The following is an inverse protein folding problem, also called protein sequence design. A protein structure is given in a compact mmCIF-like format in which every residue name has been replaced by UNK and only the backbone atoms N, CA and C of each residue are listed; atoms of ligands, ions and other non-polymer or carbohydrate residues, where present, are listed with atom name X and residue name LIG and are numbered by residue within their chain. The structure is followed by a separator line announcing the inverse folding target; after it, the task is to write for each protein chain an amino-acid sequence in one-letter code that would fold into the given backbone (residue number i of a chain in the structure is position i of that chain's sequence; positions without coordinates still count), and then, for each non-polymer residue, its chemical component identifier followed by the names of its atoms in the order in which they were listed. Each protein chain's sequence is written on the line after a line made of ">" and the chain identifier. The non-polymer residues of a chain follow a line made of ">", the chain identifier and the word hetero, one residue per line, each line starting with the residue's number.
data_IF_326683336142
#
_entry.id   IF_326683336142
#
_cell.length_a   1.000
_cell.length_b   1.000
_cell.length_c   1.000
_cell.angle_alpha   90.00
_cell.angle_beta   90.00
_cell.angle_gamma   90.00
#
_symmetry.space_group_name_H-M   'P 1'
#
loop_
_entity.id
_entity.type
_entity.pdbx_description
1 polymer ?
#
# COMPACT_ATOMS: atom_id res chain seq x y z
N UNK A 1 -12.57 4.83 20.47
CA UNK A 1 -11.92 4.27 19.06
C UNK A 1 -12.99 3.64 18.58
N UNK A 2 -13.03 4.35 17.45
CA UNK A 2 -13.79 3.56 16.16
C UNK A 2 -12.74 2.20 16.26
N UNK A 3 -13.53 1.45 15.75
CA UNK A 3 -12.72 0.46 15.43
C UNK A 3 -12.64 0.07 14.11
N UNK A 4 -11.39 0.16 13.06
CA UNK A 4 -11.63 -0.32 11.84
C UNK A 4 -11.60 -1.41 11.65
N UNK A 5 -12.20 -2.02 10.45
CA UNK A 5 -12.79 -3.14 10.45
C UNK A 5 -11.65 -3.98 9.24
N UNK A 6 -10.73 -4.77 9.53
CA UNK A 6 -9.60 -5.24 8.51
C UNK A 6 -10.24 -6.28 7.94
N UNK A 7 -10.14 -6.69 6.48
CA UNK A 7 -9.93 -7.68 5.95
C UNK A 7 -8.77 -8.13 5.39
N UNK A 8 -8.87 -9.69 5.28
CA UNK A 8 -7.37 -9.86 4.68
C UNK A 8 -7.63 -10.58 3.50
N UNK A 9 -6.50 -9.92 2.63
CA UNK A 9 -6.94 -10.11 0.99
C UNK A 9 -5.72 -11.08 0.54
N UNK A 10 -5.76 -11.72 -0.33
CA UNK A 10 -4.89 -12.30 -1.29
C UNK A 10 -4.02 -11.79 -2.48
N UNK A 11 -2.87 -11.56 -2.93
CA UNK A 11 -2.95 -11.01 -4.27
C UNK A 11 -2.12 -11.80 -4.89
N UNK A 12 -1.44 -11.97 -6.17
CA UNK A 12 -0.97 -12.75 -7.17
C UNK A 12 0.53 -10.98 -7.72
N UNK A 13 0.74 -11.20 -7.49
CA UNK A 13 2.20 -9.97 -7.78
C UNK A 13 3.87 -10.42 -8.30
N UNK A 14 4.46 -10.23 -9.43
CA UNK A 14 5.46 -10.30 -10.10
C UNK A 14 6.12 -10.27 -8.62
N UNK A 15 7.37 -11.33 -8.48
CA UNK A 15 8.00 -11.85 -7.42
C UNK A 15 8.65 -9.93 -7.25
N UNK A 16 9.36 -9.69 -8.66
CA UNK A 16 10.08 -8.31 -8.47
C UNK A 16 9.29 -7.23 -7.42
N UNK A 17 7.78 -7.27 -7.90
CA UNK A 17 7.02 -6.40 -7.25
C UNK A 17 7.08 -6.23 -5.80
N UNK A 18 7.04 -7.49 -5.38
CA UNK A 18 6.92 -7.43 -3.86
C UNK A 18 8.53 -7.20 -3.09
N UNK A 19 9.30 -7.63 -3.64
CA UNK A 19 10.85 -6.81 -3.59
C UNK A 19 10.89 -5.13 -2.98
N UNK A 20 10.05 -4.89 -4.58
CA UNK A 20 10.57 -3.50 -4.09
C UNK A 20 9.50 -3.00 -3.04
N UNK A 21 7.86 -3.72 -2.93
CA UNK A 21 7.05 -2.95 -1.68
C UNK A 21 7.79 -3.38 -0.57
N UNK A 22 8.79 -4.46 -0.38
CA UNK A 22 9.43 -4.57 0.93
C UNK A 22 10.59 -3.56 1.30
N UNK A 23 11.26 -3.21 0.20
CA UNK A 23 12.02 -2.11 0.29
C UNK A 23 11.61 -1.26 0.65
N UNK A 24 10.50 -0.15 -0.20
CA UNK A 24 9.94 0.89 -0.09
C UNK A 24 9.36 1.05 1.20
N UNK A 25 8.84 -0.33 1.91
CA UNK A 25 8.35 -0.17 3.30
C UNK A 25 9.45 0.08 4.52
N UNK A 26 10.71 -0.56 4.35
CA UNK A 26 11.53 -0.91 5.24
C UNK A 26 12.20 1.06 4.84
N UNK A 27 12.24 1.62 3.98
CA UNK A 27 13.07 2.72 3.54
C UNK A 27 12.08 3.87 4.14
N UNK A 28 10.94 3.76 4.80
CA UNK A 28 10.14 4.73 4.96
C UNK A 28 9.32 4.05 6.70
N UNK A 29 10.05 3.18 6.95
CA UNK A 29 9.15 2.69 8.30
C UNK A 29 7.95 2.50 8.05
N UNK A 30 7.85 1.28 7.38
CA UNK A 30 6.19 1.31 7.26
C UNK A 30 6.34 -0.17 7.40
N UNK A 31 4.71 -0.46 7.13
CA UNK A 31 4.59 -1.92 7.20
C UNK A 31 4.22 -2.02 5.48
N UNK A 32 4.34 -3.64 5.02
CA UNK A 32 3.87 -3.58 3.71
C UNK A 32 2.44 -3.19 3.44
N UNK A 33 1.51 -3.58 4.40
CA UNK A 33 -0.03 -3.35 4.41
C UNK A 33 -0.20 -1.88 4.65
N UNK A 34 0.35 -1.35 5.34
CA UNK A 34 0.50 0.15 5.85
C UNK A 34 0.90 0.78 4.43
N UNK A 35 1.93 0.47 3.57
CA UNK A 35 2.39 1.15 2.64
C UNK A 35 1.48 1.09 1.47
N UNK A 36 0.67 -0.48 1.49
CA UNK A 36 0.03 -0.55 0.39
C UNK A 36 -1.76 0.70 0.43
N UNK A 37 -1.78 0.65 1.86
CA UNK A 37 -3.10 1.45 2.47
C UNK A 37 -2.90 2.53 2.26
N UNK A 38 -1.73 3.28 2.45
CA UNK A 38 -1.52 4.77 1.85
C UNK A 38 -1.21 4.88 0.43
N UNK A 39 -0.69 4.18 0.23
CA UNK A 39 -0.74 4.54 -1.17
C UNK A 39 -2.66 4.71 -1.90
N UNK A 40 -3.05 3.15 -1.75
CA UNK A 40 -4.81 3.62 -1.74
C UNK A 40 -5.13 4.79 -1.55
N UNK A 41 -4.83 5.54 -0.39
CA UNK A 41 -5.46 6.45 0.06
C UNK A 41 -4.83 7.90 -0.21
N UNK A 42 -3.77 7.92 -1.12
CA UNK A 42 -3.58 8.94 -1.64
C UNK A 42 -4.25 9.31 -3.19
N UNK A 43 -4.17 7.88 -4.17
CA UNK A 43 -5.14 7.52 -4.97
C UNK A 43 -6.13 8.12 -4.93
N UNK A 44 -7.05 7.62 -3.67
CA UNK A 44 -8.30 8.25 -3.48
C UNK A 44 -8.71 9.52 -3.46
N UNK A 45 -7.59 10.36 -2.39
CA UNK A 45 -7.74 12.01 -2.33
C UNK A 45 -7.55 12.26 -3.87
N UNK A 46 -6.67 12.08 -4.43
CA UNK A 46 -5.95 12.84 -5.72
C UNK A 46 -7.18 12.64 -6.84
N UNK A 47 -7.85 11.69 -6.78
CA UNK A 47 -9.16 11.68 -7.53
C UNK A 47 -8.34 10.97 -8.78
N UNK A 48 -6.76 10.27 -9.32
CA UNK A 48 -6.25 9.83 -10.12
C UNK A 48 -5.01 8.98 -10.04
N UNK A 49 -4.81 8.35 -10.49
CA UNK A 49 -3.36 7.24 -10.28
C UNK A 49 -2.21 7.74 -11.23
N UNK A 50 -2.67 9.02 -12.16
CA UNK A 50 -1.59 9.58 -13.11
C UNK A 50 -0.35 10.42 -12.26
N UNK A 51 0.37 10.47 -12.78
CA UNK A 51 1.09 11.58 -11.89
C UNK A 51 0.85 13.30 -13.17
N UNK A 52 0.07 14.10 -11.93
CA UNK A 52 0.14 15.71 -12.39
C UNK A 52 1.49 15.64 -12.98
#
# INVERSE_FOLDING_TARGET
>A
MVEIEKKKITLSIPVETNGKLEELSKKYGMTKSGLVNFLINQVAEAGTIYKK
#
